data_IF_533649784028
#
_entry.id   IF_533649784028
#
_cell.length_a   1.000
_cell.length_b   1.000
_cell.length_c   1.000
_cell.angle_alpha   90.00
_cell.angle_beta   90.00
_cell.angle_gamma   90.00
#
_symmetry.space_group_name_H-M   'P 1'
#
loop_
_entity.id
_entity.type
_entity.pdbx_description
1 polymer ?
#
# COMPACT_ATOMS: atom_id res chain seq x y z
N UNK A 1 -2.37 32.70 30.63
CA UNK A 1 -1.11 31.67 30.15
C UNK A 1 -1.80 31.82 28.23
N UNK A 2 -0.88 33.23 27.65
CA UNK A 2 -0.69 33.16 26.45
C UNK A 2 -0.43 32.56 25.45
N UNK A 3 0.76 32.39 26.29
CA UNK A 3 2.02 31.96 25.30
C UNK A 3 1.60 30.13 24.32
N UNK A 4 1.07 29.71 25.16
CA UNK A 4 0.25 28.14 24.63
C UNK A 4 -0.56 28.20 24.07
N UNK A 5 -1.74 29.42 23.32
CA UNK A 5 -2.24 29.33 22.16
C UNK A 5 -1.14 29.88 21.38
N UNK A 6 -0.26 30.73 21.31
CA UNK A 6 0.47 31.22 19.56
C UNK A 6 1.56 29.93 19.51
N UNK A 7 2.06 29.56 20.43
CA UNK A 7 2.83 27.77 20.19
C UNK A 7 2.30 26.66 19.78
N UNK A 8 0.55 26.52 19.73
CA UNK A 8 -0.33 25.79 19.71
C UNK A 8 -0.63 26.09 18.25
N UNK A 9 -0.59 27.43 17.51
CA UNK A 9 -1.01 27.93 16.15
C UNK A 9 0.31 27.58 15.26
N UNK A 10 1.63 27.89 16.10
CA UNK A 10 2.88 27.57 15.43
C UNK A 10 2.87 26.36 14.81
N UNK A 11 2.69 25.25 15.92
CA UNK A 11 2.57 23.89 15.81
C UNK A 11 1.86 23.34 14.33
N UNK A 12 0.73 23.90 14.50
CA UNK A 12 -0.41 23.79 13.15
C UNK A 12 -0.37 24.27 12.08
N UNK A 13 0.62 25.24 12.13
CA UNK A 13 0.98 25.88 10.61
C UNK A 13 1.45 24.96 10.33
N UNK A 14 3.38 25.09 11.42
CA UNK A 14 4.01 24.31 10.90
C UNK A 14 3.62 22.62 10.62
N UNK A 15 3.47 21.94 11.04
CA UNK A 15 2.45 20.97 10.36
C UNK A 15 2.02 20.85 8.86
N UNK A 16 0.68 21.63 8.81
CA UNK A 16 0.14 21.66 7.53
C UNK A 16 0.76 22.30 6.57
N UNK A 17 2.05 23.73 6.31
CA UNK A 17 3.14 23.92 5.78
C UNK A 17 4.01 22.60 5.59
N UNK A 18 4.69 21.93 6.25
CA UNK A 18 5.40 20.63 5.56
C UNK A 18 4.41 19.46 5.15
N UNK A 19 3.21 19.24 5.05
CA UNK A 19 2.52 18.38 4.36
C UNK A 19 1.96 18.91 2.83
N UNK A 20 2.32 20.37 2.78
CA UNK A 20 2.03 21.19 1.71
C UNK A 20 2.98 21.02 1.07
N UNK A 21 4.45 21.53 1.46
CA UNK A 21 5.55 20.95 0.71
C UNK A 21 5.77 19.81 0.38
N UNK A 22 5.96 18.87 1.06
CA UNK A 22 5.55 17.40 0.88
C UNK A 22 4.81 17.23 -0.79
N UNK A 23 3.53 17.67 -0.54
CA UNK A 23 2.28 17.02 -1.49
C UNK A 23 2.65 17.54 -2.71
N UNK A 24 3.45 18.71 -2.49
CA UNK A 24 3.67 19.45 -4.08
C UNK A 24 4.92 18.51 -4.18
N UNK A 25 5.86 18.24 -4.17
CA UNK A 25 6.47 17.15 -4.48
C UNK A 25 6.27 15.80 -4.81
N UNK A 26 4.84 15.29 -4.54
CA UNK A 26 4.62 14.48 -5.12
C UNK A 26 3.50 14.84 -6.38
N UNK A 27 4.05 14.04 -7.63
CA UNK A 27 3.09 14.28 -9.16
C UNK A 27 1.73 13.03 -8.08
N UNK A 28 0.84 14.15 -9.06
CA UNK A 28 -0.61 12.98 -9.26
C UNK A 28 -0.59 11.97 -10.29
N UNK A 29 -0.32 10.92 -10.36
CA UNK A 29 -0.39 10.09 -10.82
C UNK A 29 -0.24 8.16 -11.10
N UNK A 30 -0.23 7.54 -11.74
CA UNK A 30 0.54 6.13 -11.48
C UNK A 30 2.11 6.01 -11.85
N UNK A 31 2.28 4.98 -11.08
CA UNK A 31 3.91 4.69 -10.92
C UNK A 31 4.00 3.48 -10.48
N UNK A 32 5.68 3.49 -11.25
CA UNK A 32 5.94 2.28 -10.11
C UNK A 32 6.35 1.41 -8.90
N UNK A 33 6.65 0.62 -8.19
CA UNK A 33 7.41 0.96 -7.17
C UNK A 33 7.72 -0.29 -6.76
N UNK A 34 8.65 -0.60 -5.64
CA UNK A 34 9.21 -1.42 -4.88
C UNK A 34 8.87 -1.94 -3.33
N UNK A 35 7.93 -2.52 -3.01
CA UNK A 35 7.94 -3.30 -1.34
C UNK A 35 9.25 -3.02 -1.01
N UNK A 36 9.01 -2.78 0.18
CA UNK A 36 10.80 -2.77 0.86
C UNK A 36 10.35 -2.82 2.16
N UNK A 37 11.24 -3.52 2.76
CA UNK A 37 11.24 -3.33 4.50
C UNK A 37 10.50 -2.41 5.46
N UNK A 38 11.13 -1.27 4.90
CA UNK A 38 11.08 -0.05 5.34
C UNK A 38 9.13 0.64 4.73
N UNK A 39 9.21 0.61 3.99
CA UNK A 39 7.81 0.85 3.44
C UNK A 39 7.56 0.48 1.79
N UNK A 40 7.49 1.79 1.15
CA UNK A 40 6.89 1.96 -0.57
C UNK A 40 7.91 2.73 -0.99
N UNK A 41 8.70 2.21 -1.89
CA UNK A 41 9.81 3.06 -2.82
C UNK A 41 9.46 3.06 -4.03
N UNK A 42 8.69 4.63 -4.52
CA UNK A 42 8.32 4.87 -5.47
C UNK A 42 9.12 5.09 -6.71
N UNK A 43 9.42 4.83 -7.97
CA UNK A 43 10.08 5.34 -8.58
C UNK A 43 10.16 7.20 -9.49
N UNK A 44 11.52 7.63 -9.11
CA UNK A 44 11.31 8.89 -9.70
C UNK A 44 10.69 9.98 -8.41
N UNK A 45 10.80 9.14 -7.43
CA UNK A 45 10.33 9.90 -6.26
C UNK A 45 11.52 9.68 -5.02
N UNK A 46 12.43 10.58 -4.33
CA UNK A 46 13.49 10.02 -3.82
C UNK A 46 13.25 9.54 -2.45
N UNK A 47 12.22 10.16 -1.85
CA UNK A 47 11.54 9.97 -0.12
C UNK A 47 10.64 8.72 -0.30
N UNK A 48 11.18 7.38 0.60
CA UNK A 48 9.96 6.89 0.80
C UNK A 48 8.80 6.97 1.56
N UNK A 49 7.75 6.17 1.08
CA UNK A 49 6.44 6.39 1.88
C UNK A 49 6.97 5.24 3.20
N UNK A 50 6.73 5.82 4.62
CA UNK A 50 6.88 4.80 5.27
C UNK A 50 5.58 3.81 5.36
N UNK A 51 6.31 2.37 6.19
CA UNK A 51 4.91 1.84 6.47
C UNK A 51 3.87 2.04 7.34
N UNK A 52 2.94 1.72 6.83
CA UNK A 52 1.67 2.56 7.74
C UNK A 52 1.01 3.64 6.61
N UNK A 53 1.73 4.52 5.67
CA UNK A 53 1.36 5.67 5.61
C UNK A 53 1.20 5.64 3.66
N UNK A 54 0.96 4.52 3.50
CA UNK A 54 0.21 3.56 2.00
C UNK A 54 -1.15 2.82 1.91
N UNK A 55 -1.66 2.44 1.39
CA UNK A 55 -2.68 1.49 1.56
C UNK A 55 -2.60 0.86 -0.23
N UNK A 56 -3.08 -0.49 0.70
CA UNK A 56 -3.43 -1.89 -0.17
C UNK A 56 -4.70 -1.86 -0.61
N UNK A 57 -4.88 -2.30 -1.98
CA UNK A 57 -6.13 -3.19 -2.28
C UNK A 57 -6.49 -4.41 -1.80
N UNK A 58 -7.82 -4.38 -1.30
CA UNK A 58 -7.99 -5.76 -0.42
C UNK A 58 -8.11 -7.11 -1.23
N UNK A 59 -8.18 -6.69 -1.95
CA UNK A 59 -8.16 -8.07 -3.14
C UNK A 59 -6.29 -8.08 -3.45
N UNK A 60 -5.44 -7.46 -2.91
CA UNK A 60 -4.08 -7.86 -2.80
C UNK A 60 -3.82 -7.99 -1.57
N UNK A 61 -4.59 -8.52 -0.72
CA UNK A 61 -4.26 -8.76 0.99
C UNK A 61 -4.75 -10.45 1.05
N UNK A 62 -4.66 -11.03 0.18
CA UNK A 62 -5.38 -12.24 0.08
C UNK A 62 -4.30 -13.48 0.58
N UNK A 63 -4.06 -13.96 1.40
CA UNK A 63 -3.16 -14.75 1.87
C UNK A 63 -3.40 -16.52 1.36
N UNK A 64 -4.55 -16.88 1.27
CA UNK A 64 -5.02 -18.16 1.36
C UNK A 64 -5.40 -19.04 0.00
N UNK A 65 -4.94 -20.24 -0.06
CA UNK A 65 -5.92 -20.51 -1.39
C UNK A 65 -7.52 -21.03 -0.60
N UNK A 66 -8.33 -21.05 -1.56
CA UNK A 66 -9.67 -21.47 -0.91
C UNK A 66 -10.17 -22.80 -1.22
N UNK A 67 -10.46 -23.56 -0.02
CA UNK A 67 -10.29 -25.12 0.24
C UNK A 67 -12.23 -25.50 0.24
N UNK A 68 -12.65 -26.24 -0.38
CA UNK A 68 -14.34 -26.47 -0.51
C UNK A 68 -14.11 -27.69 0.63
N UNK A 69 -15.39 -27.41 1.46
CA UNK A 69 -16.10 -28.82 2.58
C UNK A 69 -15.37 -29.93 1.65
N UNK A 70 -15.33 -30.61 2.24
CA UNK A 70 -14.99 -32.43 1.93
C UNK A 70 -16.58 -33.19 1.60
N UNK A 71 -16.77 -33.25 0.81
CA UNK A 71 -18.07 -33.91 0.38
C UNK A 71 -18.46 -35.41 1.07
N UNK A 72 -19.75 -35.20 2.18
CA UNK A 72 -19.88 -36.20 2.73
C UNK A 72 -20.26 -37.37 2.05
N UNK A 73 -19.54 -38.32 2.00
CA UNK A 73 -20.00 -40.24 1.46
C UNK A 73 -18.86 -40.87 1.10
N UNK A 74 -18.93 -42.18 0.57
CA UNK A 74 -18.23 -42.89 0.52
C UNK A 74 -16.85 -42.54 -0.27
N UNK A 75 -16.98 -41.31 -1.14
CA UNK A 75 -15.63 -40.94 -1.92
C UNK A 75 -16.01 -39.37 -1.47
N UNK A 76 -15.15 -39.03 -0.30
CA UNK A 76 -14.51 -37.95 0.28
C UNK A 76 -13.31 -37.41 -0.34
N UNK A 77 -13.70 -35.86 -0.93
CA UNK A 77 -12.58 -35.65 -1.49
C UNK A 77 -12.81 -34.08 -1.21
N UNK A 78 -11.00 -33.59 -1.25
CA UNK A 78 -12.01 -31.39 -1.39
C UNK A 78 -11.02 -31.31 -2.18
N UNK A 79 -11.31 -29.61 -3.06
CA UNK A 79 -10.69 -29.35 -4.27
C UNK A 79 -10.78 -27.73 -3.78
N UNK A 80 -8.90 -27.66 -3.77
CA UNK A 80 -8.38 -26.82 -4.09
C UNK A 80 -8.37 -25.72 -5.21
N UNK A 81 -9.23 -24.25 -4.97
CA UNK A 81 -8.95 -23.40 -5.71
C UNK A 81 -8.05 -22.51 -4.99
N UNK A 82 -6.95 -22.46 -6.27
CA UNK A 82 -5.56 -21.77 -5.88
C UNK A 82 -6.01 -20.56 -6.25
N UNK A 83 -5.52 -19.63 -5.61
CA UNK A 83 -5.83 -17.84 -5.24
C UNK A 83 -4.75 -17.18 -6.68
N UNK A 84 -5.32 -16.92 -7.74
CA UNK A 84 -4.64 -16.68 -8.66
C UNK A 84 -3.45 -15.49 -8.10
N UNK A 85 -1.76 -15.84 -8.50
CA UNK A 85 -0.83 -14.76 -8.97
C UNK A 85 -0.94 -13.42 -8.22
N UNK A 86 -1.96 -12.64 -9.11
CA UNK A 86 -2.05 -11.56 -9.10
C UNK A 86 -2.73 -11.45 -8.34
N UNK A 87 -3.76 -12.07 -7.24
CA UNK A 87 -4.49 -11.33 -6.16
C UNK A 87 -3.58 -11.97 -5.00
N UNK A 88 -2.43 -12.44 -4.95
CA UNK A 88 -1.90 -13.19 -3.76
C UNK A 88 -1.27 -11.64 -3.06
N UNK A 89 -1.35 -12.02 -1.37
CA UNK A 89 -0.75 -10.91 -0.71
C UNK A 89 1.02 -10.59 -1.38
N UNK A 90 0.57 -8.70 -1.17
CA UNK A 90 1.94 -8.12 -1.73
C UNK A 90 2.78 -8.56 -0.43
N UNK A 91 4.25 -8.80 -0.97
CA UNK A 91 5.34 -9.04 0.02
C UNK A 91 6.56 -8.00 -0.06
N UNK A 92 7.50 -8.18 0.64
CA UNK A 92 8.49 -7.30 0.07
C UNK A 92 9.64 -7.81 -1.22
N UNK A 93 10.36 -6.54 -1.79
CA UNK A 93 10.97 -7.25 -3.05
C UNK A 93 9.71 -6.87 -3.88
N UNK A 94 8.33 -7.25 -3.86
CA UNK A 94 7.53 -6.98 -4.79
C UNK A 94 7.83 -6.04 -5.40
N UNK A 95 7.52 -5.92 -7.34
CA UNK A 95 7.41 -4.98 -7.98
C UNK A 95 5.74 -4.66 -7.99
N UNK A 96 5.28 -3.09 -8.13
CA UNK A 96 3.81 -2.95 -7.77
C UNK A 96 3.42 -1.82 -8.75
N UNK A 97 2.54 -1.57 -9.05
CA UNK A 97 1.97 -0.46 -9.71
C UNK A 97 1.11 0.26 -8.95
N UNK A 98 1.59 1.77 -8.79
CA UNK A 98 1.31 2.10 -7.08
C UNK A 98 -0.29 4.26 -7.88
N UNK A 99 -0.79 3.89 -6.81
CA UNK A 99 -1.44 5.37 -7.53
C UNK A 99 -0.95 6.21 -6.83
N UNK A 100 -0.45 7.58 -6.89
CA UNK A 100 0.40 8.24 -6.15
C UNK A 100 -0.68 9.45 -6.13
N UNK A 101 -0.69 9.57 -4.53
CA UNK A 101 -1.77 11.28 -4.72
C UNK A 101 -1.29 12.40 -3.84
N UNK A 102 -0.42 12.84 -3.90
CA UNK A 102 0.53 13.80 -3.26
C UNK A 102 1.34 12.86 -1.84
N UNK A 103 1.10 13.23 -1.19
CA UNK A 103 1.79 12.08 0.66
C UNK A 103 0.88 11.19 0.49
N UNK A 104 0.21 10.62 -0.36
CA UNK A 104 -0.41 8.96 0.14
C UNK A 104 -0.39 8.29 -1.37
N UNK A 105 0.04 7.17 -0.99
CA UNK A 105 -0.49 6.02 -2.03
C UNK A 105 -1.02 5.18 -1.67
N UNK A 106 -1.72 4.39 -2.86
CA UNK A 106 -2.13 3.41 -2.79
C UNK A 106 -1.51 2.17 -3.98
N UNK A 107 -0.97 0.59 -3.58
CA UNK A 107 -0.88 -0.08 -4.25
C UNK A 107 -2.09 -0.66 -4.90
N UNK A 108 -2.27 -0.60 -6.34
CA UNK A 108 -3.46 -1.02 -7.35
C UNK A 108 -3.32 -2.17 -7.70
N UNK A 109 -1.76 -2.57 -7.61
CA UNK A 109 -1.58 -4.18 -8.94
C UNK A 109 -0.17 -4.30 -8.79
N UNK A 110 0.26 -5.85 -8.76
CA UNK A 110 1.16 -6.46 -8.60
C UNK A 110 1.17 -6.30 -10.24
N UNK A 111 2.61 -5.99 -10.58
CA UNK A 111 3.65 -5.59 -12.24
C UNK A 111 4.44 -7.58 -12.14
N UNK A 112 4.08 -8.40 -13.33
CA UNK A 112 5.56 -9.05 -13.55
C UNK A 112 5.81 -8.79 -14.92
N UNK A 113 6.64 -9.10 -15.13
CA UNK A 113 6.99 -9.50 -16.56
C UNK A 113 6.69 -10.62 -17.34
N UNK A 114 6.06 -10.50 -18.53
CA UNK A 114 5.26 -11.41 -19.09
C UNK A 114 6.64 -12.45 -20.05
#
# INVERSE_FOLDING_TARGET
MPNDIYNEIARVVHGNTNQSIAASNYGTGMALATVTESGLLVDGIKQEYPKGDYWILDNLKNTDNITTESASGTESHTHTIKTPSNQLAIKVGDRVLVAVMGINAVIVGRISNG
#
